data_IF_851156333919
#
_entry.id   IF_851156333919
#
_cell.length_a   1.000
_cell.length_b   1.000
_cell.length_c   1.000
_cell.angle_alpha   90.00
_cell.angle_beta   90.00
_cell.angle_gamma   90.00
#
_symmetry.space_group_name_H-M   'P 1'
#
loop_
_entity.id
_entity.type
_entity.pdbx_description
1 polymer ?
#
# COMPACT_ATOMS: atom_id res chain seq x y z
N UNK A 1 23.74 3.16 -40.12
CA UNK A 1 22.79 1.87 -39.24
C UNK A 1 21.40 2.48 -38.38
N UNK A 2 20.65 2.08 -38.90
CA UNK A 2 19.26 2.97 -38.07
C UNK A 2 19.17 2.38 -36.37
N UNK A 3 18.79 3.37 -35.79
CA UNK A 3 18.22 3.08 -34.60
C UNK A 3 17.03 2.50 -35.03
N UNK A 4 16.86 1.49 -33.74
CA UNK A 4 15.36 0.72 -33.94
C UNK A 4 14.28 1.51 -33.10
N UNK A 5 13.34 2.16 -33.44
CA UNK A 5 12.48 2.63 -32.64
C UNK A 5 11.48 1.61 -32.10
N UNK A 6 11.35 1.30 -30.67
CA UNK A 6 10.68 0.54 -29.98
C UNK A 6 8.86 0.73 -30.27
N UNK A 7 8.60 0.36 -31.01
CA UNK A 7 6.38 0.51 -30.59
C UNK A 7 5.94 0.66 -29.24
N UNK A 8 5.51 1.92 -28.83
CA UNK A 8 4.97 2.45 -27.68
C UNK A 8 3.65 1.70 -27.45
N UNK A 9 3.25 0.95 -28.55
CA UNK A 9 1.96 0.09 -28.18
C UNK A 9 1.47 -0.66 -27.13
N UNK A 10 2.88 -1.50 -26.63
CA UNK A 10 2.89 -2.47 -25.72
C UNK A 10 2.24 -2.02 -23.97
N UNK A 11 3.10 -1.13 -24.18
CA UNK A 11 3.20 -0.37 -22.59
C UNK A 11 1.43 0.42 -22.11
N UNK A 12 1.12 0.92 -23.18
CA UNK A 12 -0.63 1.27 -22.99
C UNK A 12 -1.51 0.15 -22.81
N UNK A 13 -1.06 -1.40 -22.67
CA UNK A 13 -2.50 -2.27 -22.63
C UNK A 13 -2.23 -2.79 -20.88
N UNK A 14 -1.19 -3.03 -20.44
CA UNK A 14 -0.59 -3.14 -18.81
C UNK A 14 -1.56 -1.99 -17.81
N UNK A 15 -0.99 -0.63 -18.57
CA UNK A 15 -1.93 0.39 -17.64
C UNK A 15 -3.43 0.72 -17.67
N UNK A 16 -4.11 0.19 -18.68
CA UNK A 16 -5.23 0.25 -19.19
C UNK A 16 -6.22 -0.90 -18.33
N UNK A 17 -5.37 -2.01 -17.76
CA UNK A 17 -6.43 -3.03 -16.87
C UNK A 17 -5.81 -2.71 -15.44
N UNK A 18 -4.76 -1.61 -14.94
CA UNK A 18 -4.41 -1.51 -13.69
C UNK A 18 -5.48 -0.13 -13.27
N UNK A 19 -5.69 0.82 -14.37
CA UNK A 19 -6.50 2.10 -14.54
C UNK A 19 -8.08 1.43 -14.69
N UNK A 20 -8.39 -0.01 -14.85
CA UNK A 20 -10.05 -0.33 -15.03
C UNK A 20 -10.11 -1.09 -13.77
N UNK A 21 -8.83 -2.01 -13.22
CA UNK A 21 -8.91 -2.20 -11.41
C UNK A 21 -9.29 -1.32 -10.54
N UNK A 22 -8.60 0.03 -10.71
CA UNK A 22 -9.03 1.26 -10.03
C UNK A 22 -10.32 1.79 -9.98
N UNK A 23 -10.65 1.80 -11.11
CA UNK A 23 -12.06 2.53 -11.84
C UNK A 23 -13.28 1.46 -11.03
N UNK A 24 -12.72 0.13 -11.23
CA UNK A 24 -14.11 -0.95 -10.50
C UNK A 24 -13.90 -0.70 -8.96
N UNK A 25 -12.83 -0.26 -8.53
CA UNK A 25 -13.00 -0.67 -7.13
C UNK A 25 -13.18 0.75 -6.82
N UNK A 26 -13.03 1.78 -7.67
CA UNK A 26 -14.03 3.57 -7.52
C UNK A 26 -15.48 3.61 -7.82
N UNK A 27 -15.32 2.63 -9.04
CA UNK A 27 -16.92 2.50 -9.00
C UNK A 27 -18.01 1.77 -7.65
N UNK A 28 -17.36 0.47 -7.08
CA UNK A 28 -18.06 -0.30 -6.57
C UNK A 28 -17.93 1.11 -4.93
N UNK A 29 -16.91 2.05 -4.62
CA UNK A 29 -17.06 3.11 -3.80
C UNK A 29 -18.19 4.10 -3.91
N UNK A 30 -18.56 4.31 -5.08
CA UNK A 30 -19.33 5.49 -5.57
C UNK A 30 -21.41 5.00 -5.60
N UNK A 31 -21.11 2.90 -5.74
CA UNK A 31 -22.34 3.00 -5.77
C UNK A 31 -23.16 2.25 -4.44
N UNK A 32 -22.29 2.55 -3.59
CA UNK A 32 -23.33 2.48 -2.25
C UNK A 32 -24.28 3.41 -2.18
N UNK A 33 -25.18 3.63 -1.30
CA UNK A 33 -26.18 3.94 -1.18
C UNK A 33 -25.93 4.65 0.03
N UNK A 34 -25.80 6.63 0.18
CA UNK A 34 -26.10 7.17 1.55
C UNK A 34 -26.39 6.63 2.44
N UNK A 35 -26.96 5.91 2.94
CA UNK A 35 -27.23 5.42 4.15
C UNK A 35 -26.29 5.41 5.37
N UNK A 36 -26.61 6.50 6.04
CA UNK A 36 -25.54 6.29 7.26
C UNK A 36 -25.52 5.50 8.15
N UNK A 37 -24.54 4.68 8.20
CA UNK A 37 -24.54 2.84 9.13
C UNK A 37 -23.16 3.75 9.54
N UNK A 38 -23.31 4.47 10.94
CA UNK A 38 -22.86 4.46 12.22
C UNK A 38 -23.17 3.56 13.33
N UNK A 39 -22.67 2.51 13.63
CA UNK A 39 -22.78 1.46 14.33
C UNK A 39 -21.81 1.11 14.91
N UNK A 40 -21.82 1.04 16.55
CA UNK A 40 -21.29 -0.26 16.96
C UNK A 40 -21.99 -1.29 17.22
N UNK A 41 -21.12 -2.50 17.28
CA UNK A 41 -21.76 -3.77 17.25
C UNK A 41 -21.33 -3.95 18.60
N UNK A 42 -21.95 -5.28 19.29
CA UNK A 42 -21.41 -5.81 20.63
C UNK A 42 -20.37 -6.38 21.06
N UNK A 43 -19.38 -6.85 19.48
CA UNK A 43 -17.94 -6.90 19.76
C UNK A 43 -17.00 -6.00 19.75
N UNK A 44 -17.78 -4.36 19.59
CA UNK A 44 -17.04 -3.59 19.79
C UNK A 44 -16.65 -2.76 18.38
N UNK A 45 -16.87 -3.30 17.09
CA UNK A 45 -16.90 -2.87 15.57
C UNK A 45 -17.54 -1.95 15.32
N UNK A 46 -16.89 -0.51 14.82
CA UNK A 46 -17.41 0.58 14.32
C UNK A 46 -17.35 0.18 12.85
N UNK A 47 -18.93 0.52 12.07
CA UNK A 47 -19.01 1.20 10.68
C UNK A 47 -19.24 2.31 10.30
N UNK A 48 -18.27 3.10 9.64
CA UNK A 48 -19.12 4.61 9.67
C UNK A 48 -18.87 4.43 7.93
N UNK A 49 -19.15 6.32 7.77
CA UNK A 49 -18.85 7.27 6.83
C UNK A 49 -18.68 8.60 6.73
N UNK A 50 -18.05 8.93 5.76
CA UNK A 50 -18.12 10.53 5.50
C UNK A 50 -19.41 11.20 6.44
N UNK A 51 -19.89 10.59 6.70
CA UNK A 51 -21.21 11.27 7.83
C UNK A 51 -21.23 11.58 9.30
N UNK A 52 -20.19 10.83 9.41
CA UNK A 52 -20.02 9.95 10.78
C UNK A 52 -18.62 10.31 11.58
N UNK A 53 -19.20 10.98 13.00
CA UNK A 53 -17.47 11.51 13.24
C UNK A 53 -16.42 10.71 13.38
N UNK A 54 -15.08 11.09 13.02
CA UNK A 54 -13.73 10.23 13.09
C UNK A 54 -14.27 9.66 14.40
N UNK A 55 -13.87 8.24 14.47
CA UNK A 55 -13.51 7.67 15.68
C UNK A 55 -12.25 7.55 16.17
N UNK A 56 -11.94 7.91 17.74
CA UNK A 56 -11.11 7.90 18.32
C UNK A 56 -10.74 7.11 18.97
N UNK A 57 -11.54 6.30 19.63
CA UNK A 57 -11.38 4.76 20.01
C UNK A 57 -12.57 3.70 19.65
N UNK A 58 -11.84 2.73 19.00
CA UNK A 58 -12.56 1.38 18.84
C UNK A 58 -12.37 0.50 19.72
N UNK A 59 -12.95 -0.34 20.12
CA UNK A 59 -12.54 -1.76 20.72
C UNK A 59 -11.80 -2.97 19.84
N UNK A 60 -13.05 -2.75 18.98
CA UNK A 60 -12.94 -4.13 17.62
C UNK A 60 -12.52 -3.25 16.77
N UNK A 61 -12.55 -3.86 15.63
CA UNK A 61 -12.56 -3.39 13.97
C UNK A 61 -12.96 -2.30 13.59
N UNK A 62 -12.49 -0.87 12.76
CA UNK A 62 -12.94 0.11 12.42
C UNK A 62 -13.28 -0.77 10.93
N UNK A 63 -14.55 -0.70 10.34
CA UNK A 63 -14.79 -0.42 8.81
C UNK A 63 -15.56 0.84 8.55
N UNK A 64 -14.99 1.06 7.51
CA UNK A 64 -15.04 2.79 6.73
C UNK A 64 -15.06 2.38 5.42
N UNK A 65 -15.81 3.70 4.99
CA UNK A 65 -15.99 4.01 3.50
C UNK A 65 -16.75 5.14 3.22
N UNK A 66 -16.19 5.62 1.99
CA UNK A 66 -16.27 7.48 1.81
C UNK A 66 -15.80 8.15 0.95
N UNK A 67 -15.27 9.02 1.10
CA UNK A 67 -14.75 9.76 0.04
C UNK A 67 -12.87 10.04 0.86
N UNK A 68 -13.09 10.87 2.22
CA UNK A 68 -12.43 11.27 2.81
C UNK A 68 -12.28 10.69 4.43
N UNK A 69 -11.55 9.75 4.86
CA UNK A 69 -11.13 9.18 6.42
C UNK A 69 -9.88 10.20 6.66
N UNK A 70 -9.80 10.60 7.76
CA UNK A 70 -9.34 11.69 8.88
C UNK A 70 -9.29 10.79 9.93
N UNK A 71 -8.48 9.96 10.18
CA UNK A 71 -8.12 9.55 11.82
C UNK A 71 -6.66 9.99 12.27
N UNK A 72 -7.13 10.84 13.54
CA UNK A 72 -6.17 11.60 14.08
C UNK A 72 -6.59 11.31 15.57
N UNK A 73 -5.09 10.80 16.63
CA UNK A 73 -4.77 10.81 17.53
C UNK A 73 -6.40 9.67 17.98
N UNK A 74 -6.05 7.89 17.34
CA UNK A 74 -7.35 7.20 17.79
C UNK A 74 -6.58 6.24 17.58
N UNK A 75 -7.48 5.37 18.80
CA UNK A 75 -7.04 3.99 19.18
C UNK A 75 -7.86 2.85 18.85
N UNK A 76 -7.33 1.96 17.98
CA UNK A 76 -8.27 0.97 17.13
C UNK A 76 -7.70 -0.78 17.74
N UNK A 77 -8.34 -1.08 18.24
CA UNK A 77 -8.27 -2.72 19.38
C UNK A 77 -7.47 -3.44 18.18
N UNK A 78 -8.24 -3.37 17.22
CA UNK A 78 -8.35 -4.45 16.22
C UNK A 78 -7.61 -4.31 14.96
N UNK A 79 -8.54 -4.78 13.58
CA UNK A 79 -8.22 -4.06 12.16
C UNK A 79 -8.80 -2.82 11.74
N UNK A 80 -8.45 -2.17 10.81
CA UNK A 80 -8.68 -1.08 9.98
C UNK A 80 -9.03 -1.40 8.74
N UNK A 81 -10.27 -1.47 7.94
CA UNK A 81 -10.24 -1.63 6.84
C UNK A 81 -11.02 -0.91 6.36
N UNK A 82 -10.86 -0.10 5.40
CA UNK A 82 -11.29 1.38 5.01
C UNK A 82 -10.91 1.36 3.30
N UNK A 83 -12.10 2.21 3.15
CA UNK A 83 -12.28 2.71 1.00
C UNK A 83 -12.61 3.93 0.78
N UNK A 84 -11.95 4.83 0.39
CA UNK A 84 -12.04 5.65 -0.23
C UNK A 84 -11.58 6.45 -1.53
N UNK A 85 -11.58 8.38 -1.17
CA UNK A 85 -10.56 8.77 -2.35
C UNK A 85 -9.06 9.11 -1.50
N UNK A 86 -9.73 9.44 -0.47
CA UNK A 86 -8.40 10.07 0.34
C UNK A 86 -8.58 9.54 1.59
N UNK A 87 -7.02 8.76 2.05
CA UNK A 87 -7.30 8.23 3.83
C UNK A 87 -5.83 8.71 4.40
N UNK A 88 -6.43 8.90 5.21
CA UNK A 88 -5.43 9.63 6.22
C UNK A 88 -5.62 9.39 7.57
N UNK A 89 -4.55 8.26 8.04
CA UNK A 89 -4.32 7.82 9.56
C UNK A 89 -2.93 8.33 10.28
N UNK A 90 -2.98 9.32 11.43
CA UNK A 90 -2.29 10.29 11.90
C UNK A 90 -2.11 10.25 13.62
N UNK A 91 -1.16 9.89 13.72
CA UNK A 91 -0.74 9.75 15.45
C UNK A 91 -1.76 8.51 15.77
N UNK A 92 -1.73 7.46 15.32
CA UNK A 92 -2.91 6.44 15.72
C UNK A 92 -1.81 5.32 16.11
N UNK A 93 -2.63 4.50 16.98
CA UNK A 93 -2.53 3.24 17.41
C UNK A 93 -3.54 2.34 17.02
N UNK A 94 -3.31 1.06 16.13
CA UNK A 94 -3.74 0.11 15.63
C UNK A 94 -3.28 -1.28 16.38
N UNK A 95 -4.12 -2.24 16.89
CA UNK A 95 -3.68 -3.54 17.57
C UNK A 95 -3.76 -4.65 16.42
N UNK A 96 -4.25 -4.52 15.16
CA UNK A 96 -4.27 -5.45 14.43
C UNK A 96 -3.46 -4.71 12.89
N UNK A 97 -4.59 -5.30 12.00
CA UNK A 97 -3.28 -5.12 10.83
C UNK A 97 -4.76 -3.43 10.23
N UNK A 98 -3.51 -2.96 8.95
CA UNK A 98 -4.34 -1.82 8.25
C UNK A 98 -4.26 -2.27 6.90
N UNK A 99 -6.15 -2.07 6.47
CA UNK A 99 -6.08 -2.69 4.67
C UNK A 99 -6.79 -1.68 4.20
N UNK A 100 -6.25 -1.01 3.42
CA UNK A 100 -7.17 0.22 3.02
C UNK A 100 -7.13 0.32 1.44
N UNK A 101 -7.92 0.96 0.53
CA UNK A 101 -8.14 1.14 -0.78
C UNK A 101 -8.64 2.67 -1.20
N UNK A 102 -7.48 3.30 -1.43
CA UNK A 102 -7.71 4.81 -1.85
C UNK A 102 -6.83 5.42 -2.97
N UNK A 103 -7.22 6.56 -3.53
CA UNK A 103 -6.74 7.22 -4.39
C UNK A 103 -5.24 7.57 -3.97
N UNK A 104 -5.40 8.24 -2.98
CA UNK A 104 -4.59 8.57 -2.11
C UNK A 104 -4.23 8.16 -0.56
N UNK A 105 -3.32 7.28 0.05
CA UNK A 105 -3.15 7.23 1.63
C UNK A 105 -1.74 7.78 2.16
N UNK A 106 -1.88 8.31 2.88
CA UNK A 106 -0.99 8.62 3.82
C UNK A 106 -0.97 7.93 5.72
N UNK A 107 0.26 7.19 5.39
CA UNK A 107 0.25 6.77 7.41
C UNK A 107 1.19 7.84 7.68
N UNK A 108 0.75 8.67 8.54
CA UNK A 108 2.10 9.13 9.79
C UNK A 108 2.13 8.72 10.90
N UNK A 109 3.07 9.24 12.10
CA UNK A 109 3.26 8.84 13.42
C UNK A 109 2.26 7.46 13.84
N UNK A 110 2.22 6.56 13.04
CA UNK A 110 0.90 5.17 13.46
C UNK A 110 1.72 4.05 13.66
N UNK A 111 1.20 3.29 14.75
CA UNK A 111 2.07 2.61 15.31
C UNK A 111 1.19 1.21 14.78
N UNK A 112 1.41 0.09 13.61
CA UNK A 112 0.59 -1.13 13.40
C UNK A 112 1.13 -2.54 13.93
N UNK A 113 0.74 -3.25 14.88
CA UNK A 113 1.06 -4.46 15.65
C UNK A 113 1.14 -5.27 14.27
N UNK A 114 -0.15 -5.23 13.19
CA UNK A 114 -0.11 -6.40 12.35
C UNK A 114 0.53 -5.81 10.62
N UNK A 115 0.25 -6.54 10.11
CA UNK A 115 0.59 -6.15 8.45
C UNK A 115 -0.34 -4.33 8.26
N UNK A 116 0.49 -3.35 7.47
CA UNK A 116 -0.04 -2.64 6.35
C UNK A 116 -0.46 -2.93 4.88
N UNK A 117 -1.63 -3.41 4.56
CA UNK A 117 -1.62 -4.00 3.07
C UNK A 117 -2.31 -2.74 2.82
N UNK A 118 -2.36 -2.00 1.51
CA UNK A 118 -2.62 -0.78 0.84
C UNK A 118 -1.99 -0.98 -0.89
N UNK A 119 -3.68 -0.37 -1.13
CA UNK A 119 -3.56 -0.10 -2.70
C UNK A 119 -4.07 1.61 -3.35
N UNK A 120 -3.12 2.01 -4.00
CA UNK A 120 -3.32 3.32 -4.26
C UNK A 120 -3.00 3.73 -5.53
N UNK A 121 -3.17 5.19 -5.86
CA UNK A 121 -2.42 5.80 -7.24
C UNK A 121 -1.04 6.43 -5.86
N UNK A 122 -1.44 6.90 -5.43
CA UNK A 122 -0.27 7.61 -4.20
C UNK A 122 -0.21 7.26 -3.08
N UNK A 123 0.82 6.37 -2.60
CA UNK A 123 0.85 5.49 -1.20
C UNK A 123 2.11 6.26 -0.23
N UNK A 124 2.13 6.26 1.03
CA UNK A 124 2.76 6.78 1.62
C UNK A 124 2.95 5.96 3.40
N UNK A 125 3.85 5.14 3.34
CA UNK A 125 4.02 4.86 5.05
C UNK A 125 5.32 6.39 5.32
N UNK A 126 4.67 7.13 6.02
CA UNK A 126 5.61 7.80 6.63
C UNK A 126 6.89 7.67 7.84
N UNK A 127 7.52 8.06 8.06
CA UNK A 127 8.54 8.48 8.68
C UNK A 127 7.91 8.51 9.95
N UNK A 128 8.22 7.83 11.18
CA UNK A 128 7.81 7.38 12.82
C UNK A 128 6.28 6.96 12.76
N UNK A 129 6.07 6.33 10.93
CA UNK A 129 5.37 4.85 11.26
C UNK A 129 5.86 3.67 11.88
N UNK A 130 5.41 2.94 12.42
CA UNK A 130 5.99 1.07 12.33
C UNK A 130 4.70 0.13 12.20
N UNK A 131 5.35 -0.69 11.25
CA UNK A 131 4.06 -1.97 10.84
C UNK A 131 5.49 -3.22 11.06
N UNK A 132 4.52 -4.78 11.27
CA UNK A 132 5.22 -5.89 10.71
C UNK A 132 5.50 -5.91 9.19
N UNK A 133 4.46 -5.60 8.63
CA UNK A 133 4.55 -5.81 7.03
C UNK A 133 3.90 -4.68 6.63
N UNK A 134 4.94 -4.12 5.00
CA UNK A 134 4.27 -3.40 4.38
C UNK A 134 4.36 -3.88 2.87
N UNK A 135 2.77 -4.04 2.33
CA UNK A 135 2.36 -4.44 1.71
C UNK A 135 1.98 -3.03 0.59
N UNK A 136 2.48 -2.76 -0.52
CA UNK A 136 1.88 -1.48 -1.08
C UNK A 136 1.73 -1.76 -2.66
N UNK A 137 0.77 -1.44 -3.37
CA UNK A 137 0.97 -1.23 -4.38
C UNK A 137 -0.14 -0.19 -4.99
N UNK A 138 0.54 0.50 -5.99
CA UNK A 138 0.52 2.10 -6.42
C UNK A 138 1.15 2.20 -7.86
N UNK A 139 0.51 3.77 -7.75
CA UNK A 139 1.79 4.51 -8.95
C UNK A 139 3.08 4.98 -8.52
N UNK A 140 2.69 5.64 -7.04
CA UNK A 140 3.96 6.13 -6.58
C UNK A 140 3.89 5.64 -5.11
N UNK A 141 4.80 4.71 -4.64
CA UNK A 141 4.89 3.87 -3.29
C UNK A 141 6.10 4.76 -2.37
N UNK A 142 5.67 5.13 -1.50
CA UNK A 142 7.13 5.54 -0.53
C UNK A 142 6.96 4.62 0.67
N UNK A 143 8.28 3.98 1.09
CA UNK A 143 8.45 3.50 2.34
C UNK A 143 9.44 4.57 3.14
N UNK A 144 8.96 5.20 3.91
CA UNK A 144 10.12 6.05 4.66
C UNK A 144 9.77 5.52 6.43
N UNK A 145 8.67 4.62 6.42
CA UNK A 145 8.47 4.20 7.63
C UNK A 145 9.53 3.26 8.70
N UNK A 146 8.85 2.43 9.61
CA UNK A 146 9.92 1.04 10.04
C UNK A 146 9.07 -0.36 9.55
N UNK A 147 9.28 -1.25 9.39
CA UNK A 147 8.73 -2.48 8.84
C UNK A 147 9.70 -3.60 9.13
N UNK A 148 9.39 -5.16 9.54
CA UNK A 148 10.36 -5.87 9.19
C UNK A 148 10.50 -6.84 7.91
N UNK A 149 9.52 -6.50 7.15
CA UNK A 149 9.38 -7.24 5.94
C UNK A 149 8.58 -6.01 4.83
N UNK A 150 8.60 -5.67 3.47
CA UNK A 150 7.62 -5.20 2.90
C UNK A 150 7.80 -5.57 0.93
N UNK A 151 6.44 -5.95 0.52
CA UNK A 151 6.49 -5.65 -0.90
C UNK A 151 5.80 -5.12 -1.83
N UNK A 152 6.46 -4.43 -2.07
CA UNK A 152 6.10 -2.99 -3.13
C UNK A 152 6.00 -3.17 -4.23
N UNK A 153 4.72 -2.78 -4.88
CA UNK A 153 5.11 -2.88 -6.28
C UNK A 153 4.15 -1.33 -7.18
N UNK A 154 4.68 -0.85 -8.22
CA UNK A 154 4.31 1.22 -8.32
C UNK A 154 5.44 0.99 -9.80
N UNK A 155 4.93 2.01 -10.69
CA UNK A 155 5.67 2.93 -11.21
C UNK A 155 6.99 3.15 -10.81
N UNK A 156 7.40 4.01 -9.74
CA UNK A 156 8.24 4.09 -9.08
C UNK A 156 7.60 3.90 -7.35
N UNK A 157 8.84 3.38 -7.06
CA UNK A 157 8.87 2.55 -5.25
C UNK A 157 9.74 3.65 -4.86
N UNK A 158 9.82 4.18 -3.92
CA UNK A 158 10.58 5.16 -3.07
C UNK A 158 11.18 4.15 -1.80
N UNK A 159 12.24 3.91 -1.55
CA UNK A 159 12.48 3.42 0.02
C UNK A 159 13.25 4.06 0.61
N UNK A 160 12.92 4.96 1.67
CA UNK A 160 13.36 5.85 2.55
C UNK A 160 13.58 5.68 4.18
N UNK A 161 13.13 4.50 4.00
CA UNK A 161 13.33 4.26 5.76
C UNK A 161 13.78 2.76 6.31
N UNK A 162 13.49 2.14 7.20
CA UNK A 162 13.69 0.88 7.99
C UNK A 162 13.36 -0.40 7.52
N UNK A 163 14.05 -1.36 7.12
CA UNK A 163 13.50 -2.73 6.84
C UNK A 163 14.43 -3.85 7.62
N UNK A 164 14.15 -4.52 8.74
CA UNK A 164 14.74 -5.42 9.10
C UNK A 164 15.13 -6.86 8.60
N UNK A 165 14.33 -6.89 7.50
CA UNK A 165 14.43 -7.99 6.90
C UNK A 165 14.31 -7.83 5.34
N UNK A 166 13.84 -8.47 4.39
CA UNK A 166 14.40 -9.01 2.74
C UNK A 166 12.58 -7.73 2.47
N UNK A 167 13.45 -7.02 1.02
CA UNK A 167 11.98 -6.59 0.66
C UNK A 167 11.90 -6.90 -1.20
N UNK A 168 11.01 -7.12 -1.11
CA UNK A 168 10.61 -7.19 -2.71
C UNK A 168 9.91 -6.48 -3.05
N UNK A 169 10.53 -6.05 -4.73
CA UNK A 169 10.13 -4.60 -5.28
C UNK A 169 9.89 -4.99 -7.14
N UNK A 170 8.26 -4.46 -7.35
CA UNK A 170 7.84 -4.54 -8.84
C UNK A 170 8.09 -3.22 -8.78
N UNK A 171 8.96 -2.46 -10.23
CA UNK A 171 8.87 -1.29 -10.32
C UNK A 171 9.56 -1.20 -11.69
N UNK A 172 9.04 -0.11 -12.34
CA UNK A 172 9.77 0.87 -13.43
C UNK A 172 11.05 1.11 -12.84
N UNK A 173 10.81 1.90 -11.44
CA UNK A 173 12.25 2.79 -11.34
C UNK A 173 11.99 2.69 -9.62
N UNK A 174 13.09 2.44 -8.96
CA UNK A 174 13.48 1.81 -7.62
C UNK A 174 14.45 3.02 -7.52
N UNK A 175 14.12 3.67 -6.30
CA UNK A 175 14.97 4.85 -5.52
C UNK A 175 14.88 4.63 -4.13
N UNK A 176 16.05 3.85 -3.83
CA UNK A 176 16.96 3.71 -2.44
C UNK A 176 17.25 4.92 -1.88
N UNK A 177 16.22 5.50 -0.80
CA UNK A 177 16.82 7.34 -0.52
C UNK A 177 17.74 7.09 0.73
N UNK A 178 18.33 8.43 0.96
CA UNK A 178 19.58 8.67 1.87
C UNK A 178 19.70 7.62 3.21
N UNK A 179 18.07 7.84 3.79
CA UNK A 179 17.89 7.32 5.09
C UNK A 179 17.10 5.76 5.10
N UNK A 180 17.46 4.92 3.62
CA UNK A 180 17.05 3.88 3.41
C UNK A 180 18.23 2.89 3.91
N UNK A 181 17.54 1.98 5.75
CA UNK A 181 18.11 0.96 5.85
C UNK A 181 17.68 -0.25 5.49
N UNK A 182 18.40 -1.07 5.18
CA UNK A 182 17.67 -2.36 4.60
C UNK A 182 19.14 -3.72 5.11
N UNK A 183 18.58 -4.55 6.16
CA UNK A 183 19.27 -4.92 6.67
C UNK A 183 19.41 -6.53 5.75
N UNK A 184 18.17 -6.74 5.00
CA UNK A 184 17.91 -8.04 4.12
C UNK A 184 18.56 -7.67 3.01
N UNK A 185 17.75 -8.65 1.81
CA UNK A 185 17.96 -8.50 0.53
C UNK A 185 16.77 -7.83 0.20
N UNK A 186 17.26 -6.95 -0.86
CA UNK A 186 16.30 -6.59 -1.82
C UNK A 186 16.46 -7.16 -2.96
N UNK A 187 15.13 -7.57 -3.18
CA UNK A 187 15.00 -8.11 -4.86
C UNK A 187 14.19 -7.28 -5.59
N UNK A 188 14.60 -6.94 -6.39
CA UNK A 188 14.88 -5.52 -7.26
C UNK A 188 14.46 -5.99 -8.81
N UNK A 189 12.62 -6.16 -8.70
CA UNK A 189 12.51 -6.83 -10.94
C UNK A 189 11.85 -5.22 -11.26
N UNK A 190 13.04 -4.04 -11.70
CA UNK A 190 12.55 -3.11 -12.25
C UNK A 190 13.08 -3.06 -13.99
N UNK A 191 12.24 -2.15 -14.28
CA UNK A 191 13.05 -1.94 -15.95
C UNK A 191 13.96 -0.71 -15.74
N UNK A 192 14.46 0.03 -15.03
CA UNK A 192 15.46 0.88 -15.09
C UNK A 192 16.26 0.79 -13.81
N UNK A 193 17.86 0.82 -13.93
CA UNK A 193 18.88 1.32 -12.73
C UNK A 193 18.12 1.59 -11.49
N UNK A 194 18.28 1.14 -10.43
CA UNK A 194 17.85 1.74 -9.29
C UNK A 194 18.77 2.80 -8.82
N UNK A 195 18.15 3.77 -8.75
CA UNK A 195 18.90 5.03 -8.04
C UNK A 195 18.85 4.87 -6.58
N UNK A 196 20.31 4.96 -6.15
CA UNK A 196 20.76 5.10 -4.93
C UNK A 196 21.45 6.05 -4.29
N UNK A 197 21.09 6.45 -3.23
CA UNK A 197 21.65 7.79 -2.79
C UNK A 197 23.03 6.94 -1.79
N UNK A 198 23.47 8.31 -1.77
CA UNK A 198 25.12 8.24 -1.10
C UNK A 198 24.91 7.30 0.59
N UNK A 199 23.80 7.78 1.42
CA UNK A 199 23.68 7.27 2.72
C UNK A 199 22.91 6.11 2.75
N UNK A 200 21.99 5.64 1.34
CA UNK A 200 21.58 4.26 1.83
C UNK A 200 22.26 3.07 1.81
N UNK A 201 21.91 2.25 2.94
CA UNK A 201 22.31 1.03 3.40
C UNK A 201 21.55 0.13 3.02
N UNK A 202 22.06 -1.29 2.30
CA UNK A 202 21.54 -1.69 1.92
C UNK A 202 22.34 -3.55 2.46
N UNK A 203 22.01 -4.43 2.77
CA UNK A 203 22.58 -6.04 3.34
C UNK A 203 22.83 -6.37 1.88
N UNK A 204 22.33 -6.68 0.83
CA UNK A 204 21.99 -6.56 -0.81
C UNK A 204 20.87 -6.39 -1.51
N UNK A 205 21.45 -6.32 -2.59
CA UNK A 205 20.42 -6.11 -4.09
C UNK A 205 20.97 -6.77 -4.46
N UNK A 206 19.70 -7.67 -5.31
CA UNK A 206 19.37 -8.43 -6.56
C UNK A 206 18.64 -7.56 -7.45
N UNK A 207 19.45 -7.66 -8.62
CA UNK A 207 18.62 -6.98 -9.61
C UNK A 207 17.77 -7.63 -10.74
N UNK A 208 16.51 -8.14 -10.98
CA UNK A 208 16.27 -8.55 -12.57
C UNK A 208 15.47 -7.86 -13.12
N UNK A 209 16.45 -7.50 -14.42
CA UNK A 209 15.43 -6.41 -15.27
C UNK A 209 14.26 -7.50 -15.82
N UNK A 210 13.29 -6.88 -16.13
CA UNK A 210 12.10 -7.14 -16.71
C UNK A 210 12.74 -6.92 -18.05
N UNK A 211 13.26 -7.38 -19.18
CA UNK A 211 13.30 -7.47 -20.26
C UNK A 211 11.81 -8.12 -20.89
N UNK A 212 11.16 -7.53 -21.02
CA UNK A 212 9.98 -8.34 -21.88
C UNK A 212 9.24 -9.63 -21.64
N UNK A 213 9.62 -9.76 -20.43
CA UNK A 213 8.69 -11.03 -19.79
C UNK A 213 7.10 -10.84 -19.80
N UNK A 214 6.10 -11.99 -20.39
CA UNK A 214 4.73 -11.74 -20.28
C UNK A 214 4.51 -11.34 -19.06
N UNK A 215 3.44 -10.31 -19.20
CA UNK A 215 2.16 -9.93 -18.53
C UNK A 215 1.48 -10.78 -17.25
N UNK A 216 1.87 -12.22 -17.03
CA UNK A 216 1.09 -13.42 -16.45
C UNK A 216 2.17 -12.67 -14.71
N UNK A 217 3.14 -12.85 -14.92
CA UNK A 217 4.00 -12.92 -14.07
C UNK A 217 3.82 -11.55 -12.93
N UNK A 218 3.74 -10.60 -13.37
CA UNK A 218 3.22 -9.70 -12.26
C UNK A 218 1.71 -9.44 -12.06
N UNK A 219 0.66 -10.13 -13.02
CA UNK A 219 -0.82 -10.53 -12.63
C UNK A 219 -0.22 -11.47 -11.58
N UNK A 220 0.35 -12.42 -11.42
CA UNK A 220 0.18 -13.57 -10.35
C UNK A 220 0.66 -13.24 -9.07
N UNK A 221 1.66 -11.77 -9.05
CA UNK A 221 1.81 -11.00 -8.01
C UNK A 221 1.15 -10.18 -7.21
N UNK A 222 -0.02 -9.54 -8.08
CA UNK A 222 -1.11 -8.98 -8.16
C UNK A 222 -1.73 -9.64 -7.49
N UNK A 223 -2.31 -10.64 -8.02
CA UNK A 223 -3.22 -11.96 -7.82
C UNK A 223 -2.84 -12.65 -6.28
N UNK A 224 -1.59 -13.00 -5.96
CA UNK A 224 -0.45 -12.97 -4.77
C UNK A 224 -1.13 -12.16 -3.59
N UNK A 225 -0.78 -11.09 -4.13
CA UNK A 225 -0.90 -9.71 -2.60
C UNK A 225 -2.40 -9.85 -2.74
N UNK A 226 -3.80 -9.67 -3.35
CA UNK A 226 -4.93 -9.71 -3.87
C UNK A 226 -5.52 -10.67 -2.75
N UNK A 227 -5.28 -11.77 -3.54
CA UNK A 227 -5.71 -13.02 -2.63
C UNK A 227 -4.89 -13.38 -1.17
N UNK A 228 -3.95 -12.82 -0.77
CA UNK A 228 -3.40 -12.63 0.57
C UNK A 228 -4.57 -11.80 1.49
N UNK A 229 -4.71 -10.70 1.14
CA UNK A 229 -5.93 -9.77 1.40
C UNK A 229 -7.00 -10.19 1.58
N UNK A 230 -7.70 -10.48 0.69
CA UNK A 230 -8.77 -11.59 0.39
C UNK A 230 -9.28 -12.27 1.55
N UNK A 231 -8.26 -13.12 1.31
CA UNK A 231 -8.48 -14.82 2.10
C UNK A 231 -8.26 -14.83 3.65
N UNK A 232 -7.72 -13.12 3.98
CA UNK A 232 -7.93 -12.96 5.63
C UNK A 232 -8.98 -12.36 5.64
N UNK A 233 -10.00 -11.60 4.99
CA UNK A 233 -11.25 -11.85 5.36
C UNK A 233 -12.39 -12.57 5.48
N UNK A 234 -11.82 -13.92 5.02
CA UNK A 234 -13.13 -14.73 5.38
C UNK A 234 -12.97 -15.96 6.47
N UNK A 235 -11.48 -15.91 7.51
CA UNK A 235 -11.44 -16.62 8.53
C UNK A 235 -11.33 -15.57 9.91
N UNK A 236 -12.43 -15.61 10.20
CA UNK A 236 -13.35 -14.95 11.61
C UNK A 236 -14.58 -15.77 11.80
#
# INVERSE_FOLDING_TARGET
MPCNQFPSTQRRKAWGRITILFALIALAVTALPTASFAGTDTAGNVLATDNDANPSGVEGDLYWAGQALNLDDASIGRDIIAAGESLSIRDCTVGGAVRLAARTIDIAKTTVDGSVTVVGQHVVLNSDSTANCFYAIGETVALRGSTKSAALAGDTVTIDGTVEGDVEVWADKLILGKNAHITGTVNAHVSEDPERAAGAEVGALKIDRTENEDTSTVNDVIGGIVAAALSTCFVA
#
